data_IF_629481064232
#
_entry.id   IF_629481064232
#
_cell.length_a   1.000
_cell.length_b   1.000
_cell.length_c   1.000
_cell.angle_alpha   90.00
_cell.angle_beta   90.00
_cell.angle_gamma   90.00
#
_symmetry.space_group_name_H-M   'P 1'
#
loop_
_entity.id
_entity.type
_entity.pdbx_description
1 polymer ?
#
# COMPACT_ATOMS: atom_id res chain seq x y z
N UNK A 1 -10.13 18.69 -31.67
CA UNK A 1 -9.02 18.43 -31.29
C UNK A 1 -8.17 17.52 -30.22
N UNK A 2 -8.04 15.99 -30.35
CA UNK A 2 -7.62 15.46 -29.11
C UNK A 2 -6.11 15.63 -29.24
N UNK A 3 -5.34 16.29 -27.99
CA UNK A 3 -4.21 16.01 -27.40
C UNK A 3 -3.69 14.36 -27.61
N UNK A 4 -3.25 13.92 -28.54
CA UNK A 4 -2.84 12.60 -28.37
C UNK A 4 -1.66 12.70 -27.33
N UNK A 5 -1.59 12.70 -26.04
CA UNK A 5 -0.49 12.05 -24.81
C UNK A 5 0.36 11.40 -25.59
N UNK A 6 1.35 11.35 -25.80
CA UNK A 6 2.79 10.34 -25.79
C UNK A 6 3.08 9.66 -24.99
N UNK A 7 2.93 8.73 -24.73
CA UNK A 7 3.21 7.97 -23.70
C UNK A 7 4.66 7.83 -23.44
N UNK A 8 5.16 7.95 -22.35
CA UNK A 8 5.95 8.01 -22.06
C UNK A 8 7.20 7.14 -21.59
N UNK A 9 8.55 6.69 -21.77
CA UNK A 9 9.56 5.67 -22.08
C UNK A 9 9.09 4.48 -20.40
N UNK A 10 9.00 5.08 -19.48
CA UNK A 10 8.70 4.57 -17.94
C UNK A 10 7.42 3.69 -18.39
N UNK A 11 6.56 4.62 -18.93
CA UNK A 11 5.30 3.96 -18.59
C UNK A 11 5.19 2.75 -20.12
N UNK A 12 5.96 2.73 -20.68
CA UNK A 12 5.59 1.68 -22.12
C UNK A 12 6.94 0.64 -21.38
N UNK A 13 8.16 0.93 -20.34
CA UNK A 13 9.14 -0.03 -19.64
C UNK A 13 8.13 -1.03 -18.37
N UNK A 14 7.10 0.07 -17.69
CA UNK A 14 5.87 -0.73 -16.75
C UNK A 14 4.92 -1.70 -17.93
N UNK A 15 4.68 -1.09 -18.64
CA UNK A 15 3.27 -2.07 -19.71
C UNK A 15 4.11 -3.73 -19.83
N UNK A 16 5.42 -3.36 -20.47
CA UNK A 16 6.10 -4.53 -20.79
C UNK A 16 6.72 -5.55 -19.69
N UNK A 17 6.77 -4.77 -17.93
CA UNK A 17 7.24 -5.38 -17.49
C UNK A 17 6.03 -6.44 -17.20
N UNK A 18 4.56 -5.84 -17.15
CA UNK A 18 3.59 -6.14 -16.79
C UNK A 18 3.22 -7.59 -17.98
N UNK A 19 3.04 -7.21 -19.37
CA UNK A 19 2.92 -7.98 -20.13
C UNK A 19 3.47 -9.52 -20.41
N UNK A 20 4.96 -9.36 -19.37
CA UNK A 20 6.34 -10.46 -19.25
C UNK A 20 5.50 -11.34 -18.01
N UNK A 21 5.31 -10.33 -17.00
CA UNK A 21 4.12 -11.17 -16.09
C UNK A 21 3.33 -12.09 -16.26
N UNK A 22 2.31 -11.55 -17.13
CA UNK A 22 1.17 -12.35 -17.46
C UNK A 22 1.34 -13.47 -18.71
N UNK A 23 2.36 -13.23 -19.23
CA UNK A 23 2.70 -14.11 -20.42
C UNK A 23 3.17 -15.74 -19.94
N UNK A 24 3.79 -15.02 -18.31
CA UNK A 24 4.46 -16.71 -17.56
C UNK A 24 5.60 -17.10 -18.12
N UNK A 25 6.52 -16.28 -18.72
CA UNK A 25 7.66 -16.97 -19.36
C UNK A 25 8.71 -17.12 -17.85
N UNK A 26 8.37 -18.15 -17.52
CA UNK A 26 9.50 -18.77 -16.22
C UNK A 26 11.17 -18.80 -16.64
N UNK A 27 11.00 -17.98 -16.27
CA UNK A 27 12.83 -17.76 -15.82
C UNK A 27 12.98 -19.25 -14.88
N UNK A 28 13.35 -20.27 -15.98
CA UNK A 28 14.34 -21.53 -14.72
C UNK A 28 14.88 -20.84 -14.38
N UNK A 29 15.15 -20.28 -13.70
CA UNK A 29 15.81 -20.67 -12.49
C UNK A 29 16.00 -21.55 -11.20
N UNK A 30 16.67 -22.37 -10.95
CA UNK A 30 17.24 -23.97 -10.38
C UNK A 30 16.89 -23.69 -8.65
N UNK A 31 15.35 -23.30 -8.51
CA UNK A 31 15.24 -23.60 -7.37
C UNK A 31 15.46 -24.41 -6.44
N UNK A 32 16.03 -23.97 -4.82
CA UNK A 32 16.88 -25.20 -4.23
C UNK A 32 15.50 -26.01 -3.67
N UNK A 33 15.39 -27.56 -3.66
CA UNK A 33 14.41 -28.01 -3.00
C UNK A 33 13.81 -27.99 -1.85
N UNK A 34 12.31 -27.71 -2.11
CA UNK A 34 11.58 -27.08 -0.81
C UNK A 34 11.53 -28.35 0.80
N UNK A 35 12.31 -27.68 1.76
CA UNK A 35 11.76 -28.34 3.13
C UNK A 35 10.68 -28.69 3.27
N UNK A 36 10.26 -29.91 2.97
CA UNK A 36 8.20 -30.39 3.89
C UNK A 36 8.40 -29.93 4.43
N UNK A 37 6.71 -29.46 3.78
CA UNK A 37 5.85 -28.79 4.99
C UNK A 37 4.85 -27.48 4.16
N UNK A 38 5.20 -27.94 2.57
CA UNK A 38 3.80 -26.70 2.03
C UNK A 38 2.92 -27.25 1.64
N UNK A 39 1.42 -27.34 2.68
CA UNK A 39 0.79 -27.41 1.75
C UNK A 39 0.12 -26.84 0.88
N UNK A 40 0.09 -27.37 -0.36
CA UNK A 40 -0.66 -27.49 -1.47
C UNK A 40 -1.91 -27.25 -1.65
N UNK A 41 -2.49 -25.60 -1.42
CA UNK A 41 -3.76 -25.23 -1.13
C UNK A 41 -4.78 -24.74 -2.68
N UNK A 42 -4.86 -26.38 -3.32
CA UNK A 42 -5.60 -26.26 -4.60
C UNK A 42 -6.98 -25.84 -4.37
N UNK A 43 -7.15 -24.32 -3.57
CA UNK A 43 -8.57 -24.08 -3.78
C UNK A 43 -8.32 -23.10 -5.34
N UNK A 44 -9.05 -23.41 -6.18
CA UNK A 44 -9.70 -22.25 -7.11
C UNK A 44 -9.91 -20.78 -6.56
N UNK A 45 -9.19 -20.44 -5.60
CA UNK A 45 -9.19 -18.81 -5.58
C UNK A 45 -8.69 -18.16 -7.21
N UNK A 46 -10.06 -17.33 -7.36
CA UNK A 46 -9.72 -16.04 -8.33
C UNK A 46 -8.44 -15.13 -7.96
N UNK A 47 -7.12 -14.76 -8.51
CA UNK A 47 -6.07 -13.97 -8.00
C UNK A 47 -6.74 -12.78 -7.91
N UNK A 48 -6.70 -12.12 -6.74
CA UNK A 48 -6.68 -10.50 -6.04
C UNK A 48 -6.15 -9.55 -6.24
N UNK A 49 -6.41 -8.30 -6.12
CA UNK A 49 -5.55 -7.05 -6.11
C UNK A 49 -5.77 -6.89 -5.20
N UNK A 50 -4.29 -6.24 -4.46
CA UNK A 50 -4.34 -5.51 -2.76
C UNK A 50 -4.20 -4.16 -3.02
N UNK A 51 -3.70 -3.36 -2.10
CA UNK A 51 -3.32 -2.13 -2.03
C UNK A 51 -2.96 -2.08 -0.50
N UNK A 52 -1.55 -1.52 -0.91
CA UNK A 52 -0.62 -0.55 0.42
C UNK A 52 -1.11 0.51 0.02
N UNK A 53 -1.12 1.52 1.46
CA UNK A 53 -1.04 2.64 1.77
C UNK A 53 -0.42 3.28 2.97
N UNK A 54 0.40 3.97 3.16
CA UNK A 54 1.09 4.25 4.26
C UNK A 54 2.31 5.08 3.72
N UNK A 55 3.10 5.67 4.57
CA UNK A 55 4.69 5.58 4.62
C UNK A 55 5.23 5.27 4.34
N UNK A 56 6.56 5.50 4.90
CA UNK A 56 8.01 5.09 4.21
C UNK A 56 8.04 3.03 5.32
N UNK A 57 7.41 4.04 5.97
CA UNK A 57 7.35 2.17 6.89
C UNK A 57 6.51 0.78 6.25
N UNK A 58 5.47 1.45 5.43
CA UNK A 58 4.78 0.73 5.06
C UNK A 58 5.84 -0.05 3.69
N UNK A 59 5.91 1.10 2.90
CA UNK A 59 6.85 0.90 1.35
C UNK A 59 7.49 0.16 1.57
N UNK A 60 8.98 0.62 3.05
CA UNK A 60 10.32 -0.35 3.13
C UNK A 60 9.76 -1.43 3.39
N UNK A 61 8.76 -2.37 4.10
CA UNK A 61 8.53 -3.42 4.19
C UNK A 61 8.09 -4.49 3.34
N UNK A 62 8.09 -3.75 2.04
CA UNK A 62 7.80 -4.71 0.96
C UNK A 62 6.67 -5.70 0.61
N UNK A 63 5.11 -5.21 0.92
CA UNK A 63 4.71 -6.25 1.53
C UNK A 63 4.14 -6.66 0.10
N UNK A 64 4.27 -8.55 -0.22
CA UNK A 64 4.02 -9.34 -0.75
C UNK A 64 2.94 -10.28 -0.70
N UNK A 65 2.25 -10.82 -1.58
CA UNK A 65 1.00 -11.55 -1.35
C UNK A 65 1.58 -13.07 -1.40
N UNK A 66 1.34 -13.82 -0.30
CA UNK A 66 1.66 -15.67 -0.34
C UNK A 66 1.46 -16.36 -1.39
N UNK A 67 0.47 -15.64 -2.15
CA UNK A 67 -0.55 -16.27 -3.17
C UNK A 67 0.48 -16.24 -4.74
N UNK A 68 1.18 -16.14 -5.31
CA UNK A 68 1.43 -15.89 -6.67
C UNK A 68 0.95 -15.17 -7.77
N UNK A 69 -0.29 -14.99 -8.04
CA UNK A 69 -1.17 -14.64 -8.71
C UNK A 69 -1.53 -14.03 -8.43
N UNK A 70 -1.53 -12.82 -7.04
CA UNK A 70 -2.02 -12.26 -6.54
C UNK A 70 -1.33 -10.72 -6.93
N UNK A 71 -1.96 -9.57 -7.09
CA UNK A 71 -1.29 -8.67 -7.10
C UNK A 71 -0.95 -7.66 -6.21
N UNK A 72 0.21 -6.76 -5.76
CA UNK A 72 -0.18 -5.75 -4.74
C UNK A 72 0.40 -4.72 -5.41
N UNK A 73 -0.43 -3.75 -5.15
CA UNK A 73 -0.51 -2.05 -5.71
C UNK A 73 0.56 -1.39 -4.43
N UNK A 74 1.63 -0.96 -4.30
CA UNK A 74 2.26 -0.04 -2.95
C UNK A 74 1.81 1.78 -3.60
N UNK A 75 0.91 1.81 -2.71
CA UNK A 75 0.79 3.74 -2.81
C UNK A 75 1.50 4.37 -1.89
N UNK A 76 2.39 3.71 -1.00
CA UNK A 76 2.83 4.30 0.00
C UNK A 76 3.97 5.63 -0.13
N UNK A 77 4.09 6.76 0.46
CA UNK A 77 4.79 8.25 0.28
C UNK A 77 5.37 8.55 1.91
N UNK A 78 6.49 8.36 1.37
CA UNK A 78 7.03 8.93 3.02
C UNK A 78 6.40 10.44 3.32
N UNK A 79 6.93 10.10 5.00
CA UNK A 79 6.25 11.08 5.37
C UNK A 79 4.52 10.93 5.61
N UNK A 80 4.02 10.38 4.88
CA UNK A 80 2.15 10.49 4.47
C UNK A 80 1.68 10.43 6.00
N UNK A 81 0.53 11.06 6.07
CA UNK A 81 -0.34 11.27 7.46
C UNK A 81 -1.90 11.03 6.82
N UNK A 82 -2.94 10.73 7.96
CA UNK A 82 -3.67 10.47 7.39
C UNK A 82 -4.88 11.72 6.88
N UNK A 83 -4.59 12.71 7.23
CA UNK A 83 -4.67 13.84 5.91
C UNK A 83 -4.42 13.95 4.89
N UNK A 84 -2.82 13.48 4.50
CA UNK A 84 -2.29 13.14 3.59
C UNK A 84 -3.09 12.03 2.50
N UNK A 85 -3.45 10.87 3.10
CA UNK A 85 -3.89 9.70 2.58
C UNK A 85 -5.33 10.37 2.29
N UNK A 86 -5.99 10.92 3.01
CA UNK A 86 -7.47 11.09 2.53
C UNK A 86 -7.45 11.88 1.22
N UNK A 87 -6.45 12.82 1.51
CA UNK A 87 -6.49 13.91 0.33
C UNK A 87 -6.07 13.34 -1.32
N UNK A 88 -5.26 12.58 -1.07
CA UNK A 88 -4.68 11.78 -2.35
C UNK A 88 -5.41 10.19 -2.92
N UNK A 89 -6.63 10.20 -1.59
CA UNK A 89 -7.29 8.64 -1.54
C UNK A 89 -8.04 8.64 -3.25
N UNK A 90 -8.44 9.30 -3.90
CA UNK A 90 -8.43 8.89 -5.01
C UNK A 90 -7.87 8.61 -6.26
N UNK A 91 -6.81 9.36 -6.36
CA UNK A 91 -5.65 8.84 -6.92
C UNK A 91 -4.99 7.46 -7.06
N UNK A 92 -4.85 7.49 -5.53
CA UNK A 92 -4.21 5.92 -5.41
C UNK A 92 -5.48 4.76 -5.55
N UNK A 93 -6.58 5.29 -5.32
CA UNK A 93 -7.24 3.74 -5.63
C UNK A 93 -7.69 3.49 -7.23
N UNK A 94 -7.10 4.55 -8.11
CA UNK A 94 -7.22 4.04 -9.41
C UNK A 94 -6.24 3.16 -9.71
N UNK A 95 -5.42 3.04 -10.00
CA UNK A 95 -4.64 1.92 -10.06
C UNK A 95 -5.25 0.25 -9.54
N UNK A 96 -5.58 0.42 -8.45
CA UNK A 96 -6.33 -1.18 -7.72
C UNK A 96 -7.44 -1.03 -8.48
N UNK A 97 -8.50 -0.25 -8.77
CA UNK A 97 -9.51 -0.61 -9.72
C UNK A 97 -9.58 -0.35 -10.76
N UNK A 98 -8.19 0.05 -11.59
CA UNK A 98 -7.89 -0.59 -13.01
C UNK A 98 -7.50 -2.08 -12.79
N UNK A 99 -6.39 -1.95 -12.17
CA UNK A 99 -6.45 -3.62 -12.63
C UNK A 99 -7.43 -4.43 -11.99
N UNK A 100 -8.33 -4.21 -11.07
CA UNK A 100 -9.43 -4.99 -10.55
C UNK A 100 -10.11 -5.12 -11.91
N UNK A 101 -10.58 -4.50 -12.83
CA UNK A 101 -11.53 -4.10 -14.03
C UNK A 101 -10.86 -4.61 -15.56
N UNK A 102 -9.49 -4.45 -15.02
CA UNK A 102 -8.67 -4.31 -16.52
C UNK A 102 -8.44 -6.37 -16.90
N UNK A 103 -7.96 -6.83 -15.48
CA UNK A 103 -7.54 -8.25 -15.44
C UNK A 103 -8.26 -9.16 -14.39
N UNK A 104 -9.54 -8.83 -14.45
CA UNK A 104 -10.66 -9.56 -13.69
C UNK A 104 -10.29 -9.86 -12.51
N UNK A 105 -9.45 -9.18 -11.37
CA UNK A 105 -8.56 -9.57 -10.43
C UNK A 105 -10.35 -9.43 -9.20
N UNK A 106 -9.71 -10.27 -8.54
CA UNK A 106 -10.90 -10.01 -7.41
C UNK A 106 -10.79 -9.07 -6.23
N UNK A 107 -11.56 -7.79 -5.46
CA UNK A 107 -11.14 -7.34 -4.49
C UNK A 107 -10.41 -7.76 -3.22
N UNK A 108 -9.02 -7.52 -3.34
CA UNK A 108 -8.17 -7.79 -2.02
C UNK A 108 -8.09 -6.63 -1.33
N UNK A 109 -7.40 -6.97 -0.11
CA UNK A 109 -7.05 -6.18 1.10
C UNK A 109 -6.76 -4.78 1.15
N UNK A 110 -7.20 -4.09 1.24
CA UNK A 110 -6.37 -2.63 1.17
C UNK A 110 -5.98 -2.70 2.75
N UNK A 111 -4.34 -2.22 3.03
CA UNK A 111 -3.62 -1.94 4.31
C UNK A 111 -3.27 -0.71 4.27
N UNK A 112 -3.30 -0.25 5.52
CA UNK A 112 -3.15 0.81 5.98
C UNK A 112 -2.05 0.92 6.81
N UNK A 113 -0.54 1.42 6.23
CA UNK A 113 0.70 1.64 7.69
C UNK A 113 0.96 3.24 7.52
N UNK A 114 0.24 3.34 8.80
CA UNK A 114 1.00 4.81 8.98
C UNK A 114 1.56 4.81 10.49
N UNK A 115 2.90 5.26 10.22
CA UNK A 115 3.81 4.84 11.15
C UNK A 115 3.92 6.10 12.34
N UNK A 116 2.64 6.67 12.42
CA UNK A 116 2.30 8.28 13.23
C UNK A 116 3.21 9.13 12.70
N UNK A 117 3.03 9.76 11.76
CA UNK A 117 3.34 11.04 10.79
C UNK A 117 2.65 12.24 11.56
N UNK A 118 1.58 11.92 11.63
CA UNK A 118 0.34 13.04 12.34
C UNK A 118 0.93 13.58 13.08
N UNK A 119 1.31 12.65 14.28
CA UNK A 119 1.64 12.83 15.76
C UNK A 119 3.28 13.75 16.50
N UNK A 120 4.06 13.51 15.37
CA UNK A 120 5.70 13.63 15.14
C UNK A 120 6.07 14.67 14.38
N UNK A 121 6.62 16.31 15.14
CA UNK A 121 7.42 17.32 14.00
C UNK A 121 8.01 16.31 13.52
N UNK A 122 8.34 16.94 12.23
CA UNK A 122 9.46 16.58 11.04
C UNK A 122 10.79 17.65 11.42
N UNK A 123 10.61 18.72 12.48
CA UNK A 123 11.69 18.89 12.55
C UNK A 123 12.54 18.72 13.82
N UNK A 124 11.60 18.55 14.50
CA UNK A 124 12.33 18.28 16.42
C UNK A 124 11.82 16.39 16.71
N UNK A 125 11.41 15.58 15.73
CA UNK A 125 11.34 14.50 16.04
C UNK A 125 9.83 13.94 17.40
N UNK A 126 10.15 14.92 18.19
CA UNK A 126 9.10 15.05 18.83
C UNK A 126 7.59 14.83 18.92
N UNK A 127 6.89 14.66 19.96
CA UNK A 127 5.31 13.83 19.97
C UNK A 127 5.00 15.40 19.58
N UNK A 128 4.07 15.51 19.13
CA UNK A 128 3.11 17.19 19.23
C UNK A 128 1.31 16.59 19.16
N UNK A 129 0.98 16.21 20.40
CA UNK A 129 -0.45 15.88 20.24
C UNK A 129 -1.34 16.75 21.54
N UNK A 130 -2.35 17.47 20.24
CA UNK A 130 -3.20 18.51 20.83
C UNK A 130 -4.45 17.53 20.67
N UNK A 131 -5.63 18.41 21.64
CA UNK A 131 -7.05 17.93 20.90
C UNK A 131 -7.62 18.19 19.60
N UNK A 132 -7.30 19.34 19.37
CA UNK A 132 -7.47 19.96 17.49
C UNK A 132 -6.93 18.84 16.75
N UNK A 133 -5.63 18.75 16.92
CA UNK A 133 -5.13 17.42 15.75
C UNK A 133 -5.70 15.81 15.81
N UNK A 134 -5.98 15.19 17.29
CA UNK A 134 -6.94 14.26 17.26
C UNK A 134 -7.81 14.66 16.71
N UNK A 135 -8.56 15.32 16.94
CA UNK A 135 -10.11 15.48 16.16
C UNK A 135 -9.78 15.46 14.51
N UNK A 136 -8.74 16.21 14.30
CA UNK A 136 -8.39 16.30 12.34
C UNK A 136 -8.13 14.85 12.09
N UNK A 137 -7.58 13.86 12.79
CA UNK A 137 -6.78 12.83 12.43
C UNK A 137 -8.13 11.88 12.43
N UNK A 138 -9.22 11.89 13.49
CA UNK A 138 -10.24 11.05 13.75
C UNK A 138 -11.19 11.44 12.45
N UNK A 139 -11.31 12.36 12.40
CA UNK A 139 -12.08 12.71 11.32
C UNK A 139 -11.59 12.43 9.74
N UNK A 140 -10.20 12.46 9.43
CA UNK A 140 -9.40 12.03 8.22
C UNK A 140 -9.36 10.13 8.14
N UNK A 141 -9.46 9.82 9.52
CA UNK A 141 -9.77 7.88 9.31
C UNK A 141 -10.92 7.46 9.25
N UNK A 142 -11.98 8.07 9.79
CA UNK A 142 -13.52 8.10 9.58
C UNK A 142 -13.81 8.30 8.32
N UNK A 143 -13.54 9.37 7.37
CA UNK A 143 -13.73 10.23 5.95
C UNK A 143 -13.08 8.21 4.86
N UNK A 144 -12.23 8.20 5.46
CA UNK A 144 -10.50 7.45 4.61
C UNK A 144 -11.50 6.47 4.55
N UNK A 145 -11.51 5.74 5.73
CA UNK A 145 -12.46 4.30 6.14
C UNK A 145 -13.75 4.00 5.19
N UNK A 146 -14.35 4.77 5.50
CA UNK A 146 -16.13 5.25 4.60
C UNK A 146 -15.93 4.89 3.28
N UNK A 147 -14.88 5.97 2.81
CA UNK A 147 -14.42 5.77 1.19
C UNK A 147 -14.13 4.79 0.54
N UNK A 148 -13.01 3.69 1.71
CA UNK A 148 -12.63 2.47 1.02
C UNK A 148 -13.36 1.96 1.01
N UNK A 149 -14.18 1.56 2.48
CA UNK A 149 -15.23 0.68 2.68
C UNK A 149 -16.06 0.52 1.50
N UNK A 150 -16.64 2.22 0.55
CA UNK A 150 -17.55 1.66 -0.77
C UNK A 150 -17.00 1.10 -1.81
N UNK A 151 -15.82 1.20 -1.94
CA UNK A 151 -14.97 0.37 -2.64
C UNK A 151 -15.34 -1.59 -2.62
N UNK A 152 -15.65 -1.87 -1.80
CA UNK A 152 -15.95 -3.07 -1.53
C UNK A 152 -14.79 -4.10 -1.74
N UNK A 153 -13.82 -3.81 -0.59
CA UNK A 153 -12.32 -4.34 -0.41
C UNK A 153 -12.65 -5.93 -0.18
N UNK A 154 -12.19 -7.10 -0.12
CA UNK A 154 -12.28 -7.66 0.53
C UNK A 154 -12.32 -7.88 2.72
N UNK A 155 -10.92 -6.99 2.95
CA UNK A 155 -10.97 -6.13 4.23
C UNK A 155 -10.31 -4.75 4.19
N UNK A 156 -10.37 -4.35 5.09
CA UNK A 156 -9.58 -3.03 5.60
C UNK A 156 -8.88 -3.62 6.42
N UNK A 157 -7.60 -3.35 6.59
CA UNK A 157 -6.41 -3.57 7.31
C UNK A 157 -5.54 -2.02 8.14
N UNK A 158 -5.86 -2.03 9.06
CA UNK A 158 -4.52 -0.92 10.02
C UNK A 158 -4.44 -1.29 10.55
N UNK A 159 -2.56 -0.74 10.40
CA UNK A 159 -1.33 -1.54 10.99
C UNK A 159 -1.30 -0.11 11.84
N UNK A 160 -0.77 -0.01 13.07
CA UNK A 160 -0.93 0.83 14.16
C UNK A 160 0.06 1.60 14.31
N UNK A 161 0.31 2.80 14.67
CA UNK A 161 1.96 3.16 14.34
C UNK A 161 2.63 2.39 15.33
N UNK A 162 4.13 2.52 14.69
CA UNK A 162 4.94 2.08 15.61
C UNK A 162 5.41 2.96 16.61
N UNK A 163 6.15 2.34 18.13
CA UNK A 163 6.59 2.56 18.90
C UNK A 163 7.83 3.40 18.06
N UNK A 164 8.24 4.84 18.64
CA UNK A 164 9.17 5.64 18.94
C UNK A 164 9.95 5.65 19.42
N UNK A 165 11.46 5.22 19.88
CA UNK A 165 11.98 6.07 20.93
C UNK A 165 11.47 7.23 21.17
N UNK A 166 11.04 7.91 22.45
CA UNK A 166 11.10 9.31 22.83
C UNK A 166 12.40 9.83 22.99
N UNK A 167 12.78 10.67 22.11
CA UNK A 167 13.94 11.20 22.01
C UNK A 167 14.13 12.31 23.67
N UNK A 168 13.98 11.41 24.63
CA UNK A 168 14.83 12.18 25.93
C UNK A 168 16.08 12.09 25.27
N UNK A 169 16.41 13.60 25.07
CA UNK A 169 17.81 13.72 24.77
C UNK A 169 17.97 14.26 26.42
N UNK A 170 18.55 13.46 26.74
CA UNK A 170 19.31 13.72 28.14
C UNK A 170 20.95 14.82 28.27
N UNK A 171 20.65 15.87 27.59
CA UNK A 171 21.24 17.32 27.84
C UNK A 171 22.32 16.80 29.22
N UNK A 172 23.51 16.75 29.61
CA UNK A 172 24.50 16.80 30.37
C UNK A 172 24.98 17.10 29.07
N UNK A 173 25.38 18.85 29.16
CA UNK A 173 26.41 19.45 28.89
C UNK A 173 27.12 19.87 30.26
#
# INVERSE_FOLDING_TARGET
>A
MSHGKLISHGELEEARAWLNLANGEDHQEKAPRPAAGRRRYSYRRRPAVHLVLGDSVGRDARLASRYPRDLVIDRCRGGATWTTVLKNLQDDLLPWLHAKDTFHLEPGHIIIWLSGNDSHSRSTGLGRISDELSLQVKVSVRETLLRLSEKQPATIIVLGPLPRPDGQVSGLA
#
